data_IF_975428254925
#
_entry.id   IF_975428254925
#
_cell.length_a   1.000
_cell.length_b   1.000
_cell.length_c   1.000
_cell.angle_alpha   90.00
_cell.angle_beta   90.00
_cell.angle_gamma   90.00
#
_symmetry.space_group_name_H-M   'P 1'
#
loop_
_entity.id
_entity.type
_entity.pdbx_description
1 polymer ?
#
# COMPACT_ATOMS: atom_id res chain seq x y z
N UNK A 1 -35.61 36.19 2.52
CA UNK A 1 -33.94 35.96 3.20
C UNK A 1 -33.21 34.51 2.47
N UNK A 2 -32.40 34.62 1.82
CA UNK A 2 -31.70 33.53 0.81
C UNK A 2 -30.46 32.67 2.32
N UNK A 3 -31.03 31.77 2.92
CA UNK A 3 -30.32 31.44 3.65
C UNK A 3 -28.70 31.45 3.50
N UNK A 4 -27.54 31.69 4.77
CA UNK A 4 -26.13 31.45 3.94
C UNK A 4 -25.83 30.11 4.32
N UNK A 5 -26.82 29.18 4.39
CA UNK A 5 -26.19 27.72 5.34
C UNK A 5 -26.06 27.04 3.99
N UNK A 6 -26.49 27.42 3.06
CA UNK A 6 -25.94 26.92 1.86
C UNK A 6 -25.22 27.12 0.58
N UNK A 7 -24.24 28.13 1.14
CA UNK A 7 -22.64 28.52 0.88
C UNK A 7 -21.42 27.98 1.53
N UNK A 8 -21.92 27.62 3.07
CA UNK A 8 -21.10 26.56 4.12
C UNK A 8 -21.08 25.05 3.30
N UNK A 9 -22.02 24.52 2.77
CA UNK A 9 -22.47 23.60 2.39
C UNK A 9 -21.60 23.06 1.19
N UNK A 10 -21.71 24.38 0.09
CA UNK A 10 -20.72 23.97 -1.24
C UNK A 10 -19.32 24.08 -0.95
N UNK A 11 -19.02 25.10 0.06
CA UNK A 11 -17.30 24.96 0.31
C UNK A 11 -16.99 23.34 0.87
N UNK A 12 -17.99 23.04 1.79
CA UNK A 12 -17.31 21.49 2.48
C UNK A 12 -17.02 20.84 1.28
N UNK A 13 -18.20 20.82 0.17
CA UNK A 13 -18.27 20.07 -1.21
C UNK A 13 -16.86 19.86 -1.42
N UNK A 14 -16.84 21.40 -2.06
CA UNK A 14 -15.36 21.83 -2.71
C UNK A 14 -14.19 21.51 -2.58
N UNK A 15 -14.19 21.05 -0.92
CA UNK A 15 -12.93 21.21 -0.17
C UNK A 15 -12.72 19.41 -0.13
N UNK A 16 -13.66 18.59 -0.25
CA UNK A 16 -13.25 16.93 -0.20
C UNK A 16 -12.84 16.97 -1.75
N UNK A 17 -13.29 17.37 -2.70
CA UNK A 17 -12.86 17.59 -4.33
C UNK A 17 -11.32 17.46 -4.22
N UNK A 18 -10.84 18.40 -3.78
CA UNK A 18 -9.28 18.40 -3.77
C UNK A 18 -8.43 17.33 -3.31
N UNK A 19 -9.18 16.05 -3.16
CA UNK A 19 -8.26 15.05 -2.36
C UNK A 19 -6.84 14.24 -3.41
N UNK A 20 -5.96 14.77 -2.83
CA UNK A 20 -4.53 15.19 -3.40
C UNK A 20 -4.58 14.14 -4.94
N UNK A 21 -4.64 14.51 -6.09
CA UNK A 21 -4.10 13.95 -7.48
C UNK A 21 -2.71 13.41 -7.21
N UNK A 22 -2.32 12.11 -6.72
CA UNK A 22 -0.98 11.72 -6.92
C UNK A 22 -0.76 11.60 -8.12
N UNK A 23 1.09 11.78 -8.09
CA UNK A 23 1.68 12.23 -9.41
C UNK A 23 1.63 10.96 -10.38
N UNK A 24 1.97 10.80 -11.76
CA UNK A 24 2.59 9.93 -12.48
C UNK A 24 3.69 9.08 -11.86
N UNK A 25 4.16 9.89 -11.58
CA UNK A 25 5.70 9.38 -10.59
C UNK A 25 5.35 8.81 -9.72
N UNK A 26 4.75 8.74 -8.57
CA UNK A 26 4.06 7.88 -7.44
C UNK A 26 3.27 7.07 -7.65
N UNK A 27 2.27 7.30 -8.53
CA UNK A 27 1.47 5.76 -9.38
C UNK A 27 2.32 4.58 -9.48
N UNK A 28 3.66 5.17 -10.54
CA UNK A 28 4.56 4.31 -11.24
C UNK A 28 5.35 3.21 -9.97
N UNK A 29 5.66 4.46 -9.19
CA UNK A 29 5.97 3.82 -7.81
C UNK A 29 5.86 2.62 -6.94
N UNK A 30 4.71 3.24 -6.52
CA UNK A 30 3.59 2.51 -5.93
C UNK A 30 2.96 1.06 -6.68
N UNK A 31 2.79 1.09 -7.98
CA UNK A 31 2.36 -0.37 -8.83
C UNK A 31 4.01 -1.13 -9.02
N UNK A 32 4.79 -0.53 -9.07
CA UNK A 32 6.12 -1.40 -9.04
C UNK A 32 6.24 -1.82 -7.52
N UNK A 33 6.26 -1.25 -6.77
CA UNK A 33 6.95 -2.13 -5.24
C UNK A 33 5.84 -2.78 -4.95
N UNK A 34 4.38 -2.72 -5.10
CA UNK A 34 3.23 -3.74 -4.81
C UNK A 34 3.57 -5.01 -5.62
N UNK A 35 3.62 -4.89 -7.26
CA UNK A 35 4.04 -6.04 -8.20
C UNK A 35 5.24 -6.81 -7.60
N UNK A 36 6.38 -6.15 -7.15
CA UNK A 36 7.24 -6.76 -6.74
C UNK A 36 7.00 -7.50 -5.20
N UNK A 37 6.96 -6.90 -4.19
CA UNK A 37 5.74 -7.60 -3.21
C UNK A 37 5.11 -8.38 -3.34
N UNK A 38 4.02 -8.27 -4.20
CA UNK A 38 2.87 -9.88 -4.31
C UNK A 38 3.69 -10.79 -5.11
N UNK A 39 4.78 -10.42 -5.67
CA UNK A 39 5.91 -11.70 -6.35
C UNK A 39 6.62 -12.39 -5.42
N UNK A 40 7.35 -11.37 -4.95
CA UNK A 40 8.25 -11.99 -3.33
C UNK A 40 7.26 -13.33 -2.28
N UNK A 41 6.30 -12.42 -2.01
CA UNK A 41 5.04 -13.50 -1.00
C UNK A 41 4.89 -14.45 -1.52
N UNK A 42 4.39 -14.48 -3.17
CA UNK A 42 3.51 -15.54 -3.36
C UNK A 42 5.02 -16.65 -3.72
N UNK A 43 6.07 -16.17 -4.21
CA UNK A 43 7.57 -16.86 -4.66
C UNK A 43 8.00 -17.76 -3.37
N UNK A 44 8.40 -16.69 -2.63
CA UNK A 44 8.86 -17.18 -1.65
C UNK A 44 7.52 -17.67 0.21
N UNK A 45 6.19 -17.29 0.32
CA UNK A 45 5.87 -18.07 0.88
C UNK A 45 4.53 -18.44 0.41
N UNK A 46 3.85 -18.53 -0.70
CA UNK A 46 3.15 -19.55 -1.39
C UNK A 46 1.46 -18.71 -1.44
N UNK A 47 1.62 -17.28 -0.75
CA UNK A 47 0.44 -16.90 -0.50
C UNK A 47 -0.14 -15.32 -1.68
N UNK A 48 -1.03 -15.52 -2.20
CA UNK A 48 -1.51 -14.56 -3.17
C UNK A 48 -2.00 -13.69 -1.77
N UNK A 49 -2.01 -12.31 -2.22
CA UNK A 49 -1.84 -11.51 -1.46
C UNK A 49 -3.10 -9.50 -2.28
N UNK A 50 -3.83 -9.26 -1.24
CA UNK A 50 -3.91 -8.34 -1.77
C UNK A 50 -4.12 -6.77 -0.88
N UNK A 51 -3.20 -5.95 -1.62
CA UNK A 51 -2.84 -4.91 -1.02
C UNK A 51 -4.14 -3.78 -1.12
N UNK A 52 -4.41 -3.23 -0.09
CA UNK A 52 -5.47 -1.39 -0.33
C UNK A 52 -4.81 -0.11 0.22
N UNK A 53 -3.51 -0.10 0.95
CA UNK A 53 -3.07 0.56 1.41
C UNK A 53 -1.60 0.99 1.38
N UNK A 54 -1.24 2.24 1.38
CA UNK A 54 0.23 2.49 1.11
C UNK A 54 0.60 3.33 1.57
N UNK A 55 1.99 3.88 1.97
CA UNK A 55 2.56 4.91 2.99
C UNK A 55 3.65 5.18 2.59
N UNK A 56 4.49 6.50 2.17
CA UNK A 56 5.62 6.55 2.23
C UNK A 56 6.34 7.24 2.74
N UNK A 57 7.70 6.33 3.18
CA UNK A 57 8.60 6.93 4.29
C UNK A 57 8.53 8.45 4.26
N UNK A 58 9.22 9.54 4.66
CA UNK A 58 9.55 10.61 5.25
C UNK A 58 10.88 10.89 4.17
N UNK A 59 10.70 11.15 2.98
CA UNK A 59 11.32 11.42 1.99
C UNK A 59 12.94 11.82 1.81
N UNK A 60 13.46 12.10 3.21
CA UNK A 60 14.99 12.69 4.17
C UNK A 60 15.47 11.23 4.99
N UNK A 61 14.22 10.76 5.14
CA UNK A 61 14.65 8.83 6.45
C UNK A 61 14.99 8.04 5.54
N UNK A 62 13.82 7.60 4.28
CA UNK A 62 14.41 6.68 3.58
C UNK A 62 13.66 6.36 2.14
N UNK A 63 13.92 6.16 0.66
CA UNK A 63 13.24 5.39 -0.59
C UNK A 63 12.66 4.67 -0.09
N UNK A 64 11.65 4.48 1.00
CA UNK A 64 10.48 2.90 1.71
C UNK A 64 9.23 3.72 1.67
N UNK A 65 8.76 2.55 0.60
CA UNK A 65 7.09 2.35 0.77
C UNK A 65 6.14 1.37 1.86
N UNK A 66 5.43 1.57 2.56
CA UNK A 66 4.80 0.87 3.41
C UNK A 66 3.47 0.06 2.78
N UNK A 67 3.74 -0.89 2.33
CA UNK A 67 2.40 -1.28 1.41
C UNK A 67 1.36 -2.22 2.56
N UNK A 68 0.03 -2.19 3.14
CA UNK A 68 -0.72 -2.88 3.68
C UNK A 68 -1.73 -3.75 2.88
N UNK A 69 -1.84 -4.59 3.59
CA UNK A 69 -2.92 -5.33 2.38
C UNK A 69 -3.31 -6.94 3.54
N UNK A 70 -3.82 -7.89 2.73
CA UNK A 70 -4.63 -9.12 3.01
C UNK A 70 -4.27 -10.70 2.27
N UNK A 71 -3.98 -11.82 3.09
CA UNK A 71 -3.95 -12.87 2.57
C UNK A 71 -5.49 -12.76 1.23
N UNK A 72 -5.61 -13.47 -0.07
CA UNK A 72 -6.82 -13.38 -0.36
C UNK A 72 -7.09 -14.55 -0.16
N UNK A 73 -8.81 -13.82 0.02
CA UNK A 73 -9.96 -15.08 0.74
C UNK A 73 -10.14 -14.91 2.23
N UNK A 74 -9.19 -14.05 2.81
CA UNK A 74 -9.57 -13.42 4.23
C UNK A 74 -8.83 -12.80 4.51
N UNK A 75 -9.52 -11.52 4.53
CA UNK A 75 -9.03 -10.28 5.08
C UNK A 75 -8.93 -10.11 6.67
N UNK A 76 -9.04 -11.24 7.10
CA UNK A 76 -8.67 -10.95 8.89
C UNK A 76 -7.18 -11.19 8.84
N UNK A 77 -6.39 -11.89 7.65
CA UNK A 77 -5.16 -12.20 7.67
C UNK A 77 -4.19 -11.05 6.99
N UNK A 78 -4.12 -10.15 7.60
CA UNK A 78 -3.18 -9.17 7.70
C UNK A 78 -1.98 -9.11 7.12
N UNK A 79 -1.36 -8.21 6.26
CA UNK A 79 0.12 -8.31 5.84
C UNK A 79 0.78 -7.24 5.13
N UNK A 80 1.64 -6.81 5.66
CA UNK A 80 1.92 -5.80 6.35
C UNK A 80 4.02 -6.04 5.46
N UNK A 81 4.58 -5.15 4.40
CA UNK A 81 5.58 -5.05 3.97
C UNK A 81 5.98 -3.77 3.47
N UNK A 82 7.09 -3.36 4.08
CA UNK A 82 8.24 -2.32 3.56
C UNK A 82 8.88 -2.63 2.75
N UNK A 83 9.30 -1.96 1.77
CA UNK A 83 9.80 -2.10 0.29
C UNK A 83 10.57 -0.62 0.09
N UNK A 84 12.32 -0.99 -0.06
CA UNK A 84 12.96 -0.08 -0.91
C UNK A 84 12.32 0.07 -2.08
N UNK A 85 12.06 1.30 -2.90
CA UNK A 85 11.49 1.68 -4.32
C UNK A 85 12.95 1.67 -4.87
N UNK A 86 14.38 2.20 -4.82
CA UNK A 86 15.19 2.01 -5.53
C UNK A 86 16.42 1.80 -4.66
N UNK A 87 17.08 0.47 -4.97
CA UNK A 87 16.60 -0.15 -6.02
C UNK A 87 15.60 -1.30 -5.01
N UNK A 88 14.86 -2.09 -5.98
CA UNK A 88 13.56 -2.64 -5.32
C UNK A 88 14.34 -4.10 -4.49
N UNK A 89 13.84 -4.16 -3.20
CA UNK A 89 14.12 -4.93 -2.09
C UNK A 89 13.16 -5.15 -0.78
N UNK A 90 13.25 -6.28 0.11
CA UNK A 90 12.10 -6.32 1.06
C UNK A 90 12.72 -5.53 2.43
N UNK A 91 12.46 -4.37 2.93
CA UNK A 91 13.33 -4.10 4.08
C UNK A 91 12.38 -5.03 5.31
N UNK A 92 11.41 -4.84 5.30
CA UNK A 92 10.27 -5.71 6.45
C UNK A 92 9.32 -6.33 5.93
N UNK A 93 9.28 -7.78 6.48
CA UNK A 93 7.96 -8.24 6.08
C UNK A 93 7.22 -8.91 7.35
N UNK A 94 5.60 -8.37 7.27
CA UNK A 94 5.34 -8.80 8.36
C UNK A 94 3.83 -9.83 7.75
N UNK A 95 3.48 -10.97 8.14
CA UNK A 95 2.60 -12.21 7.36
C UNK A 95 1.93 -12.56 8.86
N UNK A 96 0.85 -13.01 8.89
CA UNK A 96 0.19 -14.11 9.69
C UNK A 96 0.66 -15.41 10.28
N UNK A 97 -0.02 -15.66 11.62
CA UNK A 97 1.09 -16.72 11.65
C UNK A 97 0.25 -17.83 11.12
N UNK A 98 1.19 -18.55 11.21
CA UNK A 98 1.39 -20.32 11.00
C UNK A 98 1.58 -19.89 8.84
N UNK A 99 2.29 -19.00 8.67
CA UNK A 99 2.52 -18.88 7.23
C UNK A 99 4.25 -18.98 7.16
N UNK A 100 4.72 -19.87 6.29
CA UNK A 100 5.74 -20.24 6.46
C UNK A 100 6.99 -20.09 5.07
N UNK A 101 7.42 -20.02 4.66
CA UNK A 101 8.58 -19.84 3.90
C UNK A 101 8.49 -21.31 3.20
N UNK A 102 8.46 -21.29 1.75
CA UNK A 102 8.36 -22.46 0.98
C UNK A 102 9.47 -23.25 1.42
N UNK A 103 9.83 -24.55 1.87
CA UNK A 103 11.29 -24.92 1.58
C UNK A 103 11.10 -24.98 0.77
N UNK A 104 12.80 -24.87 0.16
CA UNK A 104 13.54 -24.52 -0.90
C UNK A 104 14.10 -26.26 -0.97
N UNK A 105 13.01 -27.02 -1.67
CA UNK A 105 13.16 -28.43 -2.18
C UNK A 105 14.23 -28.53 -2.73
N UNK A 106 15.35 -28.90 -3.00
CA UNK A 106 16.36 -28.95 -3.62
C UNK A 106 16.52 -29.91 -4.80
#
# INVERSE_FOLDING_TARGET
MRKPFFLFLILIISSLLLGACASEEEKAIVSSAEKFAANYILEKYGEAVRFTEYRFSPPDLSKSLGIHGYIEGDKKKKVFILVNYDPLSVETLSLPEGVTKKSDSK
#
